data_IF_795039713524
#
_entry.id   IF_795039713524
#
_cell.length_a   1.000
_cell.length_b   1.000
_cell.length_c   1.000
_cell.angle_alpha   90.00
_cell.angle_beta   90.00
_cell.angle_gamma   90.00
#
_symmetry.space_group_name_H-M   'P 1'
#
loop_
_entity.id
_entity.type
_entity.pdbx_description
1 polymer ?
#
# COMPACT_ATOMS: atom_id res chain seq x y z
N UNK A 1 13.82 -26.66 15.66
CA UNK A 1 12.34 -26.69 14.66
C UNK A 1 12.77 -25.58 13.55
N UNK A 2 13.34 -26.52 12.64
CA UNK A 2 14.10 -25.77 11.17
C UNK A 2 12.66 -24.79 10.51
N UNK A 3 13.41 -23.83 10.10
CA UNK A 3 12.93 -23.06 9.17
C UNK A 3 13.81 -23.03 8.04
N UNK A 4 12.80 -23.80 6.94
CA UNK A 4 13.65 -24.05 5.80
C UNK A 4 14.58 -22.91 5.13
N UNK A 5 15.40 -22.98 4.38
CA UNK A 5 15.39 -21.66 3.58
C UNK A 5 14.83 -21.26 2.68
N UNK A 6 13.39 -20.46 2.20
CA UNK A 6 12.60 -20.67 1.27
C UNK A 6 12.97 -19.81 0.07
N UNK A 7 13.63 -20.32 -0.47
CA UNK A 7 14.72 -20.26 -1.74
C UNK A 7 13.46 -19.08 -2.32
N UNK A 8 14.05 -17.65 -2.64
CA UNK A 8 14.36 -16.22 -3.32
C UNK A 8 14.49 -17.01 -4.73
N UNK A 9 13.34 -18.42 -5.21
CA UNK A 9 13.30 -18.55 -6.54
C UNK A 9 12.25 -17.33 -7.27
N UNK A 10 12.80 -16.99 -8.35
CA UNK A 10 12.15 -16.48 -9.04
C UNK A 10 11.17 -17.22 -10.21
N UNK A 11 9.73 -18.32 -9.10
CA UNK A 11 8.53 -18.65 -9.57
C UNK A 11 7.87 -17.55 -10.54
N UNK A 12 8.19 -17.86 -11.86
CA UNK A 12 7.23 -17.12 -12.85
C UNK A 12 5.58 -17.42 -12.39
N UNK A 13 5.39 -16.86 -11.84
CA UNK A 13 3.97 -17.05 -11.23
C UNK A 13 3.34 -16.83 -12.30
N UNK A 14 2.45 -17.54 -12.93
CA UNK A 14 1.22 -16.87 -14.07
C UNK A 14 0.21 -16.62 -13.28
N UNK A 15 -0.47 -17.24 -12.07
CA UNK A 15 -1.53 -17.14 -11.50
C UNK A 15 -1.46 -16.04 -10.82
N UNK A 16 0.02 -14.72 -10.34
CA UNK A 16 0.05 -13.60 -10.40
C UNK A 16 0.16 -12.92 -10.90
N UNK A 17 0.56 -12.70 -12.34
CA UNK A 17 0.10 -12.54 -13.97
C UNK A 17 -1.46 -11.97 -13.88
N UNK A 18 -1.98 -13.25 -14.20
CA UNK A 18 -3.43 -13.24 -14.12
C UNK A 18 -4.21 -12.61 -13.39
N UNK A 19 -4.35 -12.30 -11.86
CA UNK A 19 -4.60 -11.99 -10.92
C UNK A 19 -4.32 -10.48 -11.30
N UNK A 20 -3.15 -9.99 -11.79
CA UNK A 20 -3.21 -8.38 -11.56
C UNK A 20 -3.47 -7.82 -13.07
N UNK A 21 -3.64 -9.20 -13.62
CA UNK A 21 -4.77 -8.39 -14.65
C UNK A 21 -6.45 -8.00 -14.32
N UNK A 22 -6.58 -8.99 -13.75
CA UNK A 22 -8.44 -9.09 -13.49
C UNK A 22 -7.99 -7.98 -12.35
N UNK A 23 -7.01 -8.27 -11.24
CA UNK A 23 -7.66 -6.78 -10.45
C UNK A 23 -7.22 -5.84 -10.93
N UNK A 24 -6.47 -5.34 -12.23
CA UNK A 24 -6.16 -4.11 -12.76
C UNK A 24 -7.09 -3.54 -13.29
N UNK A 25 -8.68 -4.24 -14.08
CA UNK A 25 -9.74 -4.11 -14.56
C UNK A 25 -10.32 -3.50 -13.62
N UNK A 26 -10.34 -4.33 -12.32
CA UNK A 26 -11.45 -4.64 -11.32
C UNK A 26 -11.52 -3.22 -10.81
N UNK A 27 -10.04 -2.38 -10.75
CA UNK A 27 -9.62 -0.57 -9.56
C UNK A 27 -9.74 -0.13 -10.29
N UNK A 28 -9.86 -0.06 -12.28
CA UNK A 28 -10.04 0.93 -13.27
C UNK A 28 -11.52 0.93 -13.55
N UNK A 29 -12.47 0.06 -13.02
CA UNK A 29 -13.46 0.07 -13.12
C UNK A 29 -14.19 0.90 -11.39
N UNK A 30 -13.49 0.98 -9.87
CA UNK A 30 -13.53 1.37 -9.19
C UNK A 30 -14.25 0.60 -8.30
N UNK A 31 -14.31 -1.38 -8.64
CA UNK A 31 -14.75 -1.97 -7.71
C UNK A 31 -14.11 -2.43 -6.56
N UNK A 32 -13.00 -2.32 -6.38
CA UNK A 32 -12.29 -2.60 -5.25
C UNK A 32 -12.78 -2.01 -3.90
N UNK A 33 -12.93 -3.12 -3.14
CA UNK A 33 -13.00 -2.64 -1.76
C UNK A 33 -11.49 -2.74 -0.88
N UNK A 34 -11.69 -2.06 0.16
CA UNK A 34 -10.51 -2.26 1.01
C UNK A 34 -9.51 -2.85 0.99
N UNK A 35 -10.04 -4.51 1.49
CA UNK A 35 -9.39 -6.19 1.50
C UNK A 35 -8.55 -6.31 0.15
N UNK A 36 -9.73 -5.86 -1.20
CA UNK A 36 -9.51 -6.04 -2.98
C UNK A 36 -8.07 -5.17 -3.44
N UNK A 37 -8.37 -3.91 -2.22
CA UNK A 37 -7.11 -3.19 -2.47
C UNK A 37 -5.76 -3.85 -2.11
N UNK A 38 -6.20 -4.37 -1.11
CA UNK A 38 -4.50 -4.62 -0.31
C UNK A 38 -3.90 -5.79 -0.94
N UNK A 39 -5.28 -6.86 -1.27
CA UNK A 39 -4.93 -8.27 -1.76
C UNK A 39 -3.84 -7.36 -3.29
N UNK A 40 -4.18 -6.50 -4.15
CA UNK A 40 -4.10 -5.72 -5.31
C UNK A 40 -2.56 -5.48 -5.29
N UNK A 41 -2.41 -4.47 -3.93
CA UNK A 41 -0.89 -4.41 -3.40
C UNK A 41 -0.27 -5.26 -3.35
N UNK A 42 -0.46 -6.42 -2.89
CA UNK A 42 0.45 -7.49 -2.36
C UNK A 42 0.86 -8.25 -3.88
N UNK A 43 -0.41 -8.30 -4.59
CA UNK A 43 0.07 -8.92 -6.01
C UNK A 43 0.95 -8.03 -6.96
N UNK A 44 1.01 -6.80 -6.98
CA UNK A 44 1.86 -5.54 -7.37
C UNK A 44 3.22 -5.86 -7.09
N UNK A 45 3.42 -6.07 -5.52
CA UNK A 45 4.74 -6.13 -4.57
C UNK A 45 5.39 -7.62 -5.15
N UNK A 46 4.75 -8.29 -5.22
CA UNK A 46 5.30 -9.75 -5.44
C UNK A 46 5.82 -10.01 -6.98
N UNK A 47 5.12 -9.00 -8.01
CA UNK A 47 5.50 -9.19 -9.13
C UNK A 47 6.91 -8.10 -9.13
N UNK A 48 7.11 -7.59 -8.30
CA UNK A 48 8.72 -6.20 -8.15
C UNK A 48 8.16 -4.41 -8.58
N UNK A 49 6.41 -4.52 -8.71
CA UNK A 49 5.90 -3.21 -9.21
C UNK A 49 5.67 -1.98 -8.23
N UNK A 50 6.74 -2.40 -7.67
CA UNK A 50 6.90 -1.05 -6.25
C UNK A 50 6.13 -0.06 -5.98
N UNK A 51 6.16 0.66 -6.83
CA UNK A 51 5.42 2.33 -7.39
C UNK A 51 4.36 2.24 -7.29
N UNK A 52 4.01 1.00 -8.41
CA UNK A 52 1.75 1.34 -8.33
C UNK A 52 1.47 0.24 -6.92
N UNK A 53 2.78 -0.51 -5.87
CA UNK A 53 1.86 -1.25 -5.28
C UNK A 53 1.99 -0.15 -4.25
N UNK A 54 2.72 0.84 -4.02
CA UNK A 54 2.48 2.18 -3.22
C UNK A 54 1.37 2.69 -3.04
N UNK A 55 0.92 3.02 -4.08
CA UNK A 55 -0.06 3.97 -4.52
C UNK A 55 -1.45 3.05 -4.19
N UNK A 56 -1.13 1.86 -4.51
CA UNK A 56 -2.79 0.96 -4.30
C UNK A 56 -2.45 0.47 -2.23
N UNK A 57 -1.56 0.63 -2.34
CA UNK A 57 -1.55 0.40 -0.95
C UNK A 57 -2.11 1.33 0.14
N UNK A 58 -1.55 3.07 -0.20
CA UNK A 58 -1.88 4.28 0.07
C UNK A 58 -3.77 4.03 -0.11
N UNK A 59 -4.16 3.75 -1.26
CA UNK A 59 -5.98 3.96 -1.81
C UNK A 59 -6.47 2.96 -0.41
N UNK A 60 -5.67 1.53 -0.01
CA UNK A 60 -5.95 0.64 0.97
C UNK A 60 -6.01 1.21 2.39
N UNK A 61 -5.54 2.01 2.35
CA UNK A 61 -5.44 2.51 3.90
C UNK A 61 -6.23 3.82 3.94
N UNK A 62 -6.94 4.26 2.89
CA UNK A 62 -8.20 5.19 2.82
C UNK A 62 -9.44 4.75 3.22
N UNK A 63 -9.45 3.54 2.56
CA UNK A 63 -10.80 2.64 2.05
C UNK A 63 -11.27 1.93 3.14
N UNK A 64 -9.46 1.48 4.14
CA UNK A 64 -10.08 0.40 5.48
C UNK A 64 -8.84 1.02 6.41
N UNK A 65 -9.04 1.88 7.07
CA UNK A 65 -8.13 2.39 7.91
C UNK A 65 -7.53 1.32 9.17
N UNK A 66 -8.41 0.47 9.56
CA UNK A 66 -8.02 -0.29 10.60
C UNK A 66 -7.49 -1.97 9.77
N UNK A 67 -7.14 -1.86 8.53
CA UNK A 67 -6.32 -2.93 8.23
C UNK A 67 -5.38 -2.72 8.27
N UNK A 68 -4.57 -3.92 9.26
CA UNK A 68 -2.75 -3.25 9.89
C UNK A 68 -1.99 -3.81 8.89
N UNK A 69 -2.37 -5.21 7.99
CA UNK A 69 -1.83 -5.58 6.93
C UNK A 69 -1.33 -4.60 6.21
N UNK A 70 -1.95 -3.66 5.48
CA UNK A 70 -2.11 -2.25 4.52
C UNK A 70 -0.73 -1.73 4.71
N UNK A 71 -1.33 -0.92 6.11
CA UNK A 71 0.16 -0.46 6.73
C UNK A 71 1.80 -0.95 7.34
N UNK A 72 1.08 -2.34 7.17
CA UNK A 72 2.77 -2.68 7.40
C UNK A 72 3.18 -2.89 6.02
N UNK A 73 2.46 -3.05 4.93
CA UNK A 73 3.28 -3.29 3.35
C UNK A 73 3.63 -2.15 3.06
N UNK A 74 3.11 -0.88 3.52
CA UNK A 74 3.22 0.68 3.22
C UNK A 74 5.08 0.83 3.93
N UNK A 75 5.14 0.87 5.22
CA UNK A 75 6.17 1.07 5.89
C UNK A 75 7.48 0.31 5.40
N UNK A 76 7.42 -1.19 5.13
CA UNK A 76 8.25 -2.59 4.37
C UNK A 76 8.52 -1.72 3.06
N UNK A 77 8.16 -0.81 2.09
CA UNK A 77 8.24 -0.19 0.80
C UNK A 77 8.88 0.95 0.86
N UNK A 78 8.38 1.94 2.05
CA UNK A 78 8.89 3.41 2.02
C UNK A 78 10.30 2.77 2.45
N UNK A 79 11.19 2.94 1.23
CA UNK A 79 13.03 2.91 2.43
C UNK A 79 13.52 3.92 2.36
N UNK A 80 12.84 5.28 2.03
CA UNK A 80 13.57 6.75 2.34
C UNK A 80 12.27 7.56 1.97
N UNK A 81 13.00 8.74 3.05
CA UNK A 81 12.02 9.75 3.67
C UNK A 81 11.97 10.57 2.28
N UNK A 82 12.55 11.05 1.53
CA UNK A 82 12.94 11.31 0.17
C UNK A 82 12.06 11.05 -0.97
N UNK A 83 11.05 10.20 -0.64
CA UNK A 83 10.05 9.86 -1.55
C UNK A 83 8.65 10.65 -1.08
N UNK A 84 8.59 11.23 0.04
CA UNK A 84 7.66 11.75 0.57
C UNK A 84 8.07 13.00 0.57
N UNK A 85 8.77 13.44 0.04
CA UNK A 85 9.11 15.27 -0.55
C UNK A 85 8.72 15.36 -1.73
N UNK A 86 8.60 14.37 -3.16
CA UNK A 86 8.56 14.63 -4.46
C UNK A 86 7.41 14.53 -4.66
N UNK A 87 6.45 13.92 -3.85
CA UNK A 87 4.78 13.67 -4.26
C UNK A 87 4.55 15.16 -3.92
N UNK A 88 5.00 15.62 -3.12
CA UNK A 88 4.15 17.07 -2.47
C UNK A 88 4.34 18.40 -3.66
N UNK A 89 5.26 17.80 -4.22
CA UNK A 89 5.94 19.23 -5.09
C UNK A 89 4.87 19.47 -6.59
N UNK A 90 4.63 18.97 -7.44
CA UNK A 90 4.17 18.76 -8.43
C UNK A 90 2.55 18.87 -9.00
N UNK A 91 1.69 19.16 -7.71
CA UNK A 91 0.46 19.28 -7.40
C UNK A 91 -0.13 20.64 -6.26
N UNK A 92 0.75 21.81 -6.38
CA UNK A 92 0.01 22.87 -5.38
C UNK A 92 -0.36 24.04 -5.89
N UNK A 93 -0.88 24.43 -6.46
CA UNK A 93 -1.84 25.26 -6.57
C UNK A 93 -3.00 25.26 -5.93
N UNK A 94 -2.51 25.15 -4.83
CA UNK A 94 -3.89 25.48 -3.91
C UNK A 94 -5.09 26.61 -4.08
N UNK A 95 -6.33 26.51 -4.29
CA UNK A 95 -7.30 27.23 -3.25
C UNK A 95 -7.49 26.76 -2.49
N UNK A 96 -7.71 27.70 -1.19
CA UNK A 96 -8.10 27.25 0.03
C UNK A 96 -9.30 26.80 0.62
N UNK A 97 -8.94 25.41 0.92
CA UNK A 97 -9.73 24.75 1.17
C UNK A 97 -9.83 23.26 1.91
N UNK A 98 -8.76 23.36 2.36
CA UNK A 98 -8.10 21.79 2.82
C UNK A 98 -8.21 21.59 4.61
N UNK A 99 -9.07 20.47 3.59
CA UNK A 99 -9.65 19.45 5.13
C UNK A 99 -8.39 19.05 6.61
N UNK A 100 -8.42 19.20 7.62
CA UNK A 100 -6.92 18.94 8.29
C UNK A 100 -6.58 17.44 8.11
N UNK A 101 -5.17 17.61 7.97
CA UNK A 101 -4.17 16.83 7.87
C UNK A 101 -3.89 16.13 9.47
N UNK A 102 -4.62 16.12 9.88
CA UNK A 102 -3.98 15.51 11.22
C UNK A 102 -4.67 14.21 11.74
N UNK A 103 -5.58 13.38 11.02
CA UNK A 103 -6.76 12.70 11.53
C UNK A 103 -6.06 11.25 11.31
N UNK A 104 -5.16 10.66 9.73
CA UNK A 104 -4.87 9.95 9.31
C UNK A 104 -3.04 9.57 10.22
N UNK A 105 -2.47 10.52 10.23
CA UNK A 105 -1.07 10.56 11.12
C UNK A 105 -1.41 10.34 13.08
N UNK A 106 -2.76 10.77 13.36
CA UNK A 106 -2.67 10.79 14.59
C UNK A 106 -3.49 9.02 14.83
N UNK A 107 -4.45 8.80 13.85
CA UNK A 107 -4.77 6.87 13.67
C UNK A 107 -3.34 6.50 13.65
N UNK A 108 -1.72 6.32 12.98
CA UNK A 108 -1.21 5.96 12.77
C UNK A 108 -0.23 5.93 14.44
N UNK A 109 -0.15 7.19 14.91
CA UNK A 109 0.65 7.65 15.97
C UNK A 109 -0.25 6.64 17.10
N UNK A 110 -1.66 6.60 17.60
CA UNK A 110 -2.67 5.83 18.40
C UNK A 110 -2.35 4.40 18.35
N UNK A 111 -2.25 3.77 17.18
CA UNK A 111 -2.07 2.38 16.97
C UNK A 111 -0.61 1.88 16.93
N UNK A 112 0.26 2.75 16.84
CA UNK A 112 1.77 2.36 17.09
C UNK A 112 2.35 2.41 18.39
N UNK A 113 1.38 3.27 18.68
CA UNK A 113 1.62 3.25 20.78
C UNK A 113 0.87 2.27 21.94
N UNK A 114 -0.36 1.51 20.98
CA UNK A 114 -0.74 0.34 21.45
C UNK A 114 0.00 -1.37 21.33
N UNK A 115 1.04 -1.06 20.15
CA UNK A 115 1.61 -2.21 19.95
C UNK A 115 2.78 -2.44 20.94
N UNK A 116 3.10 -1.05 21.48
CA UNK A 116 4.74 -0.96 21.89
C UNK A 116 4.40 -1.14 23.40
N UNK A 117 3.45 -1.42 24.02
CA UNK A 117 3.29 -1.98 25.47
C UNK A 117 2.52 -3.30 25.28
#
# INVERSE_FOLDING_TARGET
LAAGPLEKGQVRNEALRELRVELSKKHSAGELDGFTLYLYGVVLRKLDLLKEAVDVFVEATHALPLHWGAWLELCNLITNIDMVIHTHTDNFSVPSTVVPRSTGLHYMSMNLYRILQ
#
